data_IF_638821989509
#
_entry.id   IF_638821989509
#
_cell.length_a   1.000
_cell.length_b   1.000
_cell.length_c   1.000
_cell.angle_alpha   90.00
_cell.angle_beta   90.00
_cell.angle_gamma   90.00
#
_symmetry.space_group_name_H-M   'P 1'
#
loop_
_entity.id
_entity.type
_entity.pdbx_description
1 polymer ?
#
# COMPACT_ATOMS: atom_id res chain seq x y z
N UNK A 1 25.50 16.34 -36.26
CA UNK A 1 26.08 16.05 -35.39
C UNK A 1 24.56 16.67 -34.15
N UNK A 2 24.46 18.43 -34.70
CA UNK A 2 22.94 19.03 -33.69
C UNK A 2 21.87 17.92 -33.96
N UNK A 3 21.49 17.09 -34.49
CA UNK A 3 20.41 16.58 -34.27
C UNK A 3 20.39 15.35 -33.78
N UNK A 4 21.49 14.77 -33.68
CA UNK A 4 21.96 13.49 -32.26
C UNK A 4 21.92 13.88 -30.83
N UNK A 5 22.24 15.13 -30.86
CA UNK A 5 22.14 15.92 -29.43
C UNK A 5 20.80 16.57 -29.04
N UNK A 6 19.60 16.73 -30.03
CA UNK A 6 17.91 16.83 -29.66
C UNK A 6 17.48 15.68 -29.14
N UNK A 7 17.42 14.69 -30.10
CA UNK A 7 17.48 13.24 -29.97
C UNK A 7 18.15 12.46 -28.68
N UNK A 8 19.17 12.79 -28.04
CA UNK A 8 19.67 12.38 -27.24
C UNK A 8 18.58 13.43 -25.60
N UNK A 9 18.80 14.31 -25.74
CA UNK A 9 17.79 15.40 -25.04
C UNK A 9 16.57 15.17 -24.58
N UNK A 10 15.21 14.64 -25.92
CA UNK A 10 14.47 13.85 -25.90
C UNK A 10 14.07 12.84 -24.97
N UNK A 11 15.19 12.11 -24.69
CA UNK A 11 14.96 10.85 -24.46
C UNK A 11 15.40 11.21 -22.47
N UNK A 12 16.01 11.85 -22.12
CA UNK A 12 16.90 12.01 -21.07
C UNK A 12 15.33 12.47 -19.63
N UNK A 13 14.29 13.62 -20.77
CA UNK A 13 13.14 14.10 -19.50
C UNK A 13 12.24 13.20 -18.92
N UNK A 14 12.19 11.95 -18.76
CA UNK A 14 10.63 11.11 -17.79
C UNK A 14 11.34 10.30 -16.84
N UNK A 15 12.94 10.90 -16.81
CA UNK A 15 13.51 10.41 -15.54
C UNK A 15 13.18 11.15 -14.29
N UNK A 16 13.40 12.27 -14.32
CA UNK A 16 13.27 13.39 -13.61
C UNK A 16 11.56 13.39 -12.50
N UNK A 17 10.47 12.78 -13.15
CA UNK A 17 9.25 12.94 -12.81
C UNK A 17 8.72 11.98 -11.72
N UNK A 18 9.51 10.71 -11.02
CA UNK A 18 9.11 9.64 -10.21
C UNK A 18 9.49 10.58 -8.90
N UNK A 19 8.11 10.72 -8.03
CA UNK A 19 7.96 11.26 -7.20
C UNK A 19 8.79 10.20 -6.22
N UNK A 20 10.00 10.30 -5.40
CA UNK A 20 10.85 9.41 -4.51
C UNK A 20 10.25 9.06 -3.62
N UNK A 21 9.18 9.52 -2.61
CA UNK A 21 8.52 9.00 -2.04
C UNK A 21 7.57 7.81 -2.12
N UNK A 22 7.90 6.96 -1.23
CA UNK A 22 6.42 5.84 -1.36
C UNK A 22 5.17 5.94 -1.88
N UNK A 23 4.40 5.29 -2.33
CA UNK A 23 2.92 5.66 -2.22
C UNK A 23 2.20 6.06 -1.25
N UNK A 24 1.23 6.59 -0.85
CA UNK A 24 0.47 7.10 0.22
C UNK A 24 -0.70 5.99 -0.02
N UNK A 25 -0.66 5.37 1.34
CA UNK A 25 -1.53 3.92 1.84
C UNK A 25 -2.57 4.54 2.04
N UNK A 26 -3.66 3.96 1.61
CA UNK A 26 -5.40 4.27 1.63
C UNK A 26 -5.22 3.75 3.54
N UNK A 27 -6.21 4.44 4.58
CA UNK A 27 -6.01 4.32 5.92
C UNK A 27 -7.54 3.56 6.13
N UNK A 28 -7.95 2.60 6.27
CA UNK A 28 -9.09 1.90 7.09
C UNK A 28 -9.08 1.83 8.70
N UNK A 29 -9.66 2.46 9.17
CA UNK A 29 -9.68 2.72 10.60
C UNK A 29 -10.71 1.44 10.95
N UNK A 30 -11.18 0.44 11.88
CA UNK A 30 -11.92 -0.36 11.92
C UNK A 30 -12.08 -0.20 13.71
N UNK A 31 -13.02 -0.14 14.53
CA UNK A 31 -13.65 -0.15 15.57
C UNK A 31 -14.51 -0.91 16.19
N UNK A 32 -15.44 -1.68 17.14
CA UNK A 32 -15.84 -2.26 18.10
C UNK A 32 -16.01 -1.91 19.26
N UNK A 33 -17.08 -1.81 20.26
CA UNK A 33 -17.30 -0.95 21.07
C UNK A 33 -17.50 -2.39 21.97
N UNK A 34 -17.28 -2.54 23.38
CA UNK A 34 -17.22 -3.60 24.41
C UNK A 34 -16.59 -4.85 23.36
N UNK A 35 -15.45 -4.99 22.92
CA UNK A 35 -14.82 -6.36 21.95
C UNK A 35 -13.95 -6.55 22.90
N UNK A 36 -14.06 -8.06 23.40
CA UNK A 36 -12.65 -8.94 24.21
C UNK A 36 -12.10 -9.11 22.95
N UNK A 37 -10.67 -10.20 23.62
CA UNK A 37 -10.07 -10.81 23.33
C UNK A 37 -10.37 -12.04 23.00
N UNK A 38 -11.62 -12.69 22.64
CA UNK A 38 -12.64 -13.80 22.34
C UNK A 38 -12.34 -14.11 20.73
N UNK A 39 -11.39 -13.97 20.01
CA UNK A 39 -10.97 -13.94 18.76
C UNK A 39 -10.63 -15.46 18.21
N UNK A 40 -11.26 -16.07 16.85
CA UNK A 40 -10.62 -17.52 16.36
C UNK A 40 -9.28 -17.44 16.31
N UNK A 41 -8.43 -15.90 15.80
CA UNK A 41 -7.14 -15.56 15.40
C UNK A 41 -6.82 -15.83 16.89
N UNK A 42 -7.01 -15.65 17.78
CA UNK A 42 -6.54 -15.61 18.91
C UNK A 42 -6.81 -17.29 19.41
N UNK A 43 -7.23 -17.93 18.83
CA UNK A 43 -6.89 -19.74 19.68
C UNK A 43 -8.30 -19.57 19.87
N UNK A 44 -9.57 -18.85 20.09
CA UNK A 44 -10.84 -19.16 20.79
C UNK A 44 -11.71 -20.23 20.76
N UNK A 45 -11.94 -21.29 20.78
CA UNK A 45 -12.23 -22.53 20.35
C UNK A 45 -13.50 -22.78 19.99
N UNK A 46 -14.53 -21.48 20.47
CA UNK A 46 -15.88 -21.65 19.88
C UNK A 46 -16.42 -20.53 18.84
N UNK A 47 -15.45 -19.29 19.15
CA UNK A 47 -16.26 -18.10 18.57
C UNK A 47 -15.37 -18.49 16.95
N UNK A 48 -15.95 -17.80 16.11
CA UNK A 48 -15.61 -17.88 14.61
C UNK A 48 -15.79 -16.19 14.16
N UNK A 49 -14.52 -15.82 13.91
CA UNK A 49 -14.18 -14.93 13.33
C UNK A 49 -13.58 -14.66 11.55
N UNK A 50 -13.78 -15.63 10.79
CA UNK A 50 -13.58 -15.70 9.78
C UNK A 50 -12.65 -14.59 8.86
N UNK A 51 -13.52 -13.53 9.02
CA UNK A 51 -13.20 -11.95 8.18
C UNK A 51 -12.16 -11.60 8.69
N UNK A 52 -11.71 -11.43 10.41
CA UNK A 52 -10.50 -11.05 11.33
C UNK A 52 -9.55 -12.37 11.26
N UNK A 53 -9.93 -13.34 11.02
CA UNK A 53 -8.92 -14.58 10.94
C UNK A 53 -7.79 -14.57 9.79
N UNK A 54 -8.66 -13.86 8.56
CA UNK A 54 -7.55 -13.86 7.05
C UNK A 54 -6.77 -13.15 7.30
#
# INVERSE_FOLDING_TARGET
MMKLLGALLLVALPLAAQDPRPPKLNVLFIAADDMNVGLGCYGHPLVKTPNLDR
#
